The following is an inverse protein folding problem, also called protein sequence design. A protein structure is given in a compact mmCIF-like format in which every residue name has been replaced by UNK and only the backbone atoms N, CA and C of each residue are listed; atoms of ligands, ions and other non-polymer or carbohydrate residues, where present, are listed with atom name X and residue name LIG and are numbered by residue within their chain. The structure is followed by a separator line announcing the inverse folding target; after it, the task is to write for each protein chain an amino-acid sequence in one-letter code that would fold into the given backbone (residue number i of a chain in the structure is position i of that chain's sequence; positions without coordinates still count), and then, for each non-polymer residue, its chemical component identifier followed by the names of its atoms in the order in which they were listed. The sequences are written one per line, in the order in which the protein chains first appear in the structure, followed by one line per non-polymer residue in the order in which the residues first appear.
data_IF_036186819698
#
_entry.id   IF_036186819698
#
_cell.length_a   1.000
_cell.length_b   1.000
_cell.length_c   1.000
_cell.angle_alpha   90.00
_cell.angle_beta   90.00
_cell.angle_gamma   90.00
#
_symmetry.space_group_name_H-M   'P 1'
#
loop_
_entity.id
_entity.type
_entity.pdbx_description
1 polymer ?
#
# COMPACT_ATOMS: atom_id res chain seq x y z
N UNK A 1 6.58 -14.90 -13.57
CA UNK A 1 6.68 -13.86 -14.79
C UNK A 1 6.97 -12.90 -14.10
N UNK A 2 7.81 -12.36 -15.19
CA UNK A 2 8.08 -10.91 -14.54
C UNK A 2 7.52 -10.03 -15.56
N UNK A 3 7.17 -8.51 -15.09
CA UNK A 3 6.37 -7.69 -15.59
C UNK A 3 7.08 -6.76 -16.51
N UNK A 4 7.01 -6.85 -17.58
CA UNK A 4 7.88 -5.84 -19.01
C UNK A 4 7.08 -4.64 -18.52
N UNK A 5 7.81 -2.93 -18.46
CA UNK A 5 7.26 -2.24 -18.99
C UNK A 5 7.73 -1.75 -20.08
N UNK A 6 6.33 -0.82 -21.02
CA UNK A 6 6.65 -0.15 -22.05
C UNK A 6 7.91 0.84 -22.08
N UNK A 7 7.64 1.89 -21.01
CA UNK A 7 8.36 3.06 -20.82
C UNK A 7 8.79 3.22 -19.24
N UNK A 8 9.41 4.68 -18.72
CA UNK A 8 9.50 4.85 -17.28
C UNK A 8 7.68 5.24 -17.01
N UNK A 9 7.14 5.97 -17.62
CA UNK A 9 5.71 6.66 -17.50
C UNK A 9 4.70 5.76 -16.90
N UNK A 10 4.81 4.35 -17.68
CA UNK A 10 4.09 3.05 -17.36
C UNK A 10 4.30 2.73 -16.04
N UNK A 11 5.83 2.47 -16.05
CA UNK A 11 6.20 1.84 -14.28
C UNK A 11 5.96 2.99 -13.55
N UNK A 12 6.59 4.32 -13.60
CA UNK A 12 5.56 5.15 -12.57
C UNK A 12 3.95 5.45 -12.38
N UNK A 13 3.17 5.01 -13.40
CA UNK A 13 1.95 5.21 -12.95
C UNK A 13 1.34 3.77 -12.16
N UNK A 14 1.73 2.22 -12.78
CA UNK A 14 1.38 1.52 -11.82
C UNK A 14 2.55 0.90 -10.59
N UNK A 15 3.40 1.59 -10.39
CA UNK A 15 4.00 1.89 -9.79
C UNK A 15 3.64 2.80 -7.90
N UNK A 16 2.34 3.69 -8.83
CA UNK A 16 2.45 4.31 -7.87
C UNK A 16 0.84 3.86 -7.40
N UNK A 17 0.27 3.25 -8.45
CA UNK A 17 -1.36 2.98 -8.37
C UNK A 17 -0.71 1.45 -7.39
N UNK A 18 0.03 0.59 -7.49
CA UNK A 18 0.50 -0.59 -6.18
C UNK A 18 0.70 -0.15 -4.76
N UNK A 19 1.60 1.01 -4.88
CA UNK A 19 1.82 1.96 -3.56
C UNK A 19 0.23 2.30 -2.79
N UNK A 20 -0.52 2.98 -3.57
CA UNK A 20 -1.60 3.06 -3.64
C UNK A 20 -2.59 2.13 -2.78
N UNK A 21 -2.51 0.75 -3.67
CA UNK A 21 -3.62 -0.38 -3.05
C UNK A 21 -3.13 -0.38 -1.77
N UNK A 22 -1.28 -0.83 -1.76
CA UNK A 22 -0.54 -1.48 -0.77
C UNK A 22 -1.40 -0.88 0.11
N UNK A 23 -1.80 0.48 0.41
CA UNK A 23 -1.29 1.46 1.69
C UNK A 23 -2.98 1.24 2.22
N UNK A 24 -3.58 1.80 0.96
CA UNK A 24 -5.11 2.42 1.51
C UNK A 24 -5.97 1.15 1.67
N UNK A 25 -5.93 0.60 0.37
CA UNK A 25 -7.17 -0.77 -0.21
C UNK A 25 -6.38 -2.26 0.77
N UNK A 26 -5.48 -2.57 0.89
CA UNK A 26 -4.99 -3.85 1.14
C UNK A 26 -4.96 -4.14 2.27
N UNK A 27 -6.36 -4.75 2.67
CA UNK A 27 -6.44 -5.81 3.97
C UNK A 27 -5.75 -6.30 4.53
N UNK A 28 -5.03 -6.71 5.34
CA UNK A 28 -4.23 -7.34 6.22
C UNK A 28 -4.12 -8.28 7.28
N UNK A 29 -4.62 -9.55 7.37
CA UNK A 29 -4.89 -10.08 8.79
C UNK A 29 -3.50 -10.40 9.76
N UNK A 30 -2.60 -9.64 9.71
CA UNK A 30 -1.76 -9.92 10.76
C UNK A 30 -2.02 -8.26 11.23
N UNK A 31 -2.74 -7.21 10.71
CA UNK A 31 -2.60 -6.52 11.39
C UNK A 31 -4.41 -6.04 11.99
N UNK A 32 -4.88 -7.27 12.29
CA UNK A 32 -6.21 -6.98 12.56
C UNK A 32 -7.39 -6.98 11.72
N UNK A 33 -7.03 -7.01 10.01
CA UNK A 33 -8.19 -6.92 9.16
C UNK A 33 -8.20 -5.34 9.00
N UNK A 34 -7.52 -4.49 9.06
CA UNK A 34 -6.97 -2.83 8.92
C UNK A 34 -6.40 -3.04 7.57
N UNK A 35 -6.15 -1.72 6.66
CA UNK A 35 -4.80 -1.32 5.88
C UNK A 35 -4.03 -1.04 6.81
N UNK A 36 -2.81 -0.92 6.04
CA UNK A 36 -1.33 -0.64 6.35
C UNK A 36 -1.35 0.75 6.99
N UNK A 37 -2.36 1.65 6.22
CA UNK A 37 -2.35 3.26 6.77
C UNK A 37 -3.37 3.09 8.04
N UNK A 38 -4.42 2.83 8.38
CA UNK A 38 -5.24 2.57 9.63
C UNK A 38 -4.64 2.18 10.60
N UNK A 39 -3.65 1.00 10.40
CA UNK A 39 -2.61 0.42 11.51
C UNK A 39 -1.80 1.48 11.97
N UNK A 40 -1.24 2.27 10.81
CA UNK A 40 0.08 3.50 11.55
C UNK A 40 -0.85 4.22 12.50
N UNK A 41 -2.18 5.11 11.69
CA UNK A 41 -2.98 5.78 12.30
C UNK A 41 -3.10 5.07 13.94
N UNK A 42 -4.12 3.87 13.82
CA UNK A 42 -3.92 3.61 15.50
C UNK A 42 -2.73 3.67 16.42
N UNK A 43 -1.35 3.48 16.21
CA UNK A 43 -0.29 2.68 16.47
C UNK A 43 0.17 3.83 16.89
N UNK A 44 0.16 5.29 16.41
CA UNK A 44 0.68 6.81 16.51
C UNK A 44 -0.93 7.46 17.51
N UNK A 45 -1.75 6.90 17.28
CA UNK A 45 -2.95 7.50 18.45
C UNK A 45 -2.55 7.03 19.67
N UNK A 46 -2.28 5.79 20.20
CA UNK A 46 -1.48 5.05 21.33
C UNK A 46 -0.71 5.76 21.72
N UNK A 47 0.38 6.31 21.31
CA UNK A 47 1.12 6.81 21.59
C UNK A 47 1.44 8.11 22.05
N UNK A 48 0.36 8.90 22.13
CA UNK A 48 -0.13 9.65 22.99
C UNK A 48 -1.00 9.68 24.14
#
# INVERSE_FOLDING_TARGET
YQKEFKNLNQLKLELSEYVYWYNNLRIHGSLGYITPVEYRHQRLASSY
#
